data_IF_847481435152
#
_entry.id   IF_847481435152
#
_cell.length_a   1.000
_cell.length_b   1.000
_cell.length_c   1.000
_cell.angle_alpha   90.00
_cell.angle_beta   90.00
_cell.angle_gamma   90.00
#
_symmetry.space_group_name_H-M   'P 1'
#
loop_
_entity.id
_entity.type
_entity.pdbx_description
1 polymer ?
#
# COMPACT_ATOMS: atom_id res chain seq x y z
N UNK A 1 -9.30 0.71 -19.43
CA UNK A 1 -8.84 2.22 -18.85
C UNK A 1 -8.29 2.04 -17.64
N UNK A 2 -6.73 2.54 -17.22
CA UNK A 2 -5.75 2.54 -16.66
C UNK A 2 -6.11 3.55 -15.78
N UNK A 3 -6.32 3.70 -14.59
CA UNK A 3 -6.87 4.82 -13.51
C UNK A 3 -5.73 5.11 -13.02
N UNK A 4 -4.42 5.43 -13.27
CA UNK A 4 -3.20 5.95 -12.78
C UNK A 4 -3.82 6.13 -11.02
N UNK A 5 -3.43 5.34 -10.05
CA UNK A 5 -3.72 5.42 -9.04
C UNK A 5 -2.50 6.50 -8.22
N UNK A 6 -3.10 7.95 -7.70
CA UNK A 6 -3.23 8.69 -7.00
C UNK A 6 -3.08 8.28 -6.12
N UNK A 7 -1.95 8.34 -5.46
CA UNK A 7 -1.87 7.63 -3.95
C UNK A 7 -0.96 8.47 -2.92
N UNK A 8 -1.71 9.69 -2.38
CA UNK A 8 -1.34 10.55 -1.46
C UNK A 8 -0.90 10.12 -0.12
N UNK A 9 0.25 10.31 0.45
CA UNK A 9 0.91 9.35 1.42
C UNK A 9 0.91 10.53 2.16
N UNK A 10 0.33 10.91 3.81
CA UNK A 10 1.23 11.40 4.45
C UNK A 10 1.60 11.11 5.78
N UNK A 11 2.61 11.94 6.25
CA UNK A 11 3.08 11.46 7.97
C UNK A 11 3.06 12.12 8.58
N UNK A 12 2.42 11.85 9.91
CA UNK A 12 2.80 13.18 10.45
C UNK A 12 3.26 12.73 12.25
N UNK A 13 3.78 14.01 12.55
CA UNK A 13 4.90 13.95 13.49
C UNK A 13 4.05 14.54 14.56
N UNK A 14 4.04 14.16 16.18
CA UNK A 14 3.90 14.72 17.54
C UNK A 14 4.48 15.92 17.99
N UNK A 15 5.75 16.41 17.05
CA UNK A 15 6.11 17.89 17.25
C UNK A 15 5.30 18.20 16.09
N UNK A 16 5.26 19.58 16.87
CA UNK A 16 3.64 20.90 15.90
C UNK A 16 4.87 21.37 14.59
N UNK A 17 5.74 20.92 14.18
CA UNK A 17 6.25 21.48 13.42
C UNK A 17 6.01 20.14 12.05
N UNK A 18 5.49 20.94 10.60
CA UNK A 18 5.10 20.18 9.59
C UNK A 18 6.35 19.66 9.09
N UNK A 19 7.32 19.04 9.44
CA UNK A 19 8.62 18.93 8.10
C UNK A 19 7.86 19.15 6.63
N UNK A 20 7.73 19.77 5.42
CA UNK A 20 7.46 19.97 4.61
C UNK A 20 6.84 18.42 3.72
N UNK A 21 6.21 18.23 3.41
CA UNK A 21 5.58 16.73 2.77
C UNK A 21 6.84 16.61 1.96
N UNK A 22 7.48 15.51 1.75
CA UNK A 22 8.23 15.42 0.94
C UNK A 22 7.47 14.48 -0.39
N UNK A 23 7.22 14.50 -1.51
CA UNK A 23 6.44 13.95 -2.38
C UNK A 23 7.46 12.73 -2.72
N UNK A 24 6.98 11.64 -2.39
CA UNK A 24 7.57 10.14 -2.23
C UNK A 24 6.94 9.66 -3.87
N UNK A 25 7.90 9.19 -4.79
CA UNK A 25 7.92 8.80 -6.21
C UNK A 25 7.87 7.62 -5.83
N UNK A 26 6.89 6.63 -6.47
CA UNK A 26 7.05 4.85 -6.32
C UNK A 26 8.37 4.64 -6.92
N UNK A 27 9.41 3.99 -6.51
CA UNK A 27 10.46 3.07 -7.16
C UNK A 27 9.99 2.39 -6.73
N UNK A 28 9.82 1.23 -8.17
CA UNK A 28 9.23 0.25 -8.60
C UNK A 28 10.08 -1.26 -7.60
N UNK A 29 10.73 -1.24 -6.23
CA UNK A 29 11.14 -1.85 -5.40
C UNK A 29 10.42 -2.33 -4.00
N UNK A 30 10.05 -3.00 -3.42
CA UNK A 30 9.00 -2.90 -2.51
C UNK A 30 9.39 -1.98 -0.98
N UNK A 31 10.87 -1.16 -1.31
CA UNK A 31 11.22 -0.67 -0.15
C UNK A 31 10.50 0.46 0.49
N UNK A 32 9.51 0.98 -0.12
CA UNK A 32 8.69 2.54 -0.16
C UNK A 32 8.32 2.30 1.63
N UNK A 33 7.51 1.38 2.19
CA UNK A 33 7.47 1.02 3.23
C UNK A 33 7.97 0.86 4.20
N UNK A 34 9.02 -0.07 3.96
CA UNK A 34 10.47 -0.01 5.03
C UNK A 34 11.00 1.38 5.70
N UNK A 35 11.34 1.94 4.52
CA UNK A 35 11.73 3.86 4.43
C UNK A 35 10.94 4.73 5.35
N UNK A 36 9.63 4.11 5.56
CA UNK A 36 8.16 5.15 5.90
C UNK A 36 8.74 4.96 7.72
N UNK A 37 8.91 2.95 7.79
CA UNK A 37 8.46 2.56 9.63
C UNK A 37 9.85 3.28 10.08
N UNK A 38 10.69 3.30 9.35
CA UNK A 38 12.26 3.87 9.96
C UNK A 38 12.61 5.14 10.24
N UNK A 39 11.50 6.03 9.48
CA UNK A 39 11.07 7.33 10.27
C UNK A 39 10.64 8.00 11.07
N UNK A 40 9.42 7.11 11.64
CA UNK A 40 8.34 7.62 12.56
C UNK A 40 9.30 6.90 13.84
N UNK A 41 8.66 7.76 14.64
CA UNK A 41 8.61 7.74 16.37
C UNK A 41 7.96 6.45 16.81
N UNK A 42 8.32 5.76 17.86
CA UNK A 42 7.24 5.06 18.69
C UNK A 42 6.04 6.11 18.98
N UNK A 43 5.08 5.70 18.84
CA UNK A 43 3.55 6.40 18.83
C UNK A 43 3.58 7.34 17.41
N UNK A 44 4.29 7.33 16.44
CA UNK A 44 4.42 7.85 15.14
C UNK A 44 3.23 7.28 14.41
N UNK A 45 2.40 7.61 13.19
CA UNK A 45 1.42 7.40 12.28
C UNK A 45 1.68 7.64 11.03
N UNK A 46 1.22 6.91 10.35
CA UNK A 46 1.55 6.78 8.55
C UNK A 46 -0.15 6.92 8.27
N UNK A 47 -0.35 7.74 7.23
CA UNK A 47 -1.61 8.12 6.83
C UNK A 47 -1.74 7.46 5.54
N UNK A 48 -2.34 6.44 4.90
CA UNK A 48 -2.81 6.37 3.29
C UNK A 48 -4.11 6.65 3.35
N UNK A 49 -4.27 7.19 2.55
CA UNK A 49 -6.24 7.18 1.54
C UNK A 49 -5.67 6.88 0.43
N UNK A 50 -7.16 6.28 -0.45
CA UNK A 50 -6.78 5.45 -1.26
C UNK A 50 -8.27 4.85 -1.98
N UNK A 51 -8.53 4.64 -2.93
CA UNK A 51 -9.54 3.75 -3.64
C UNK A 51 -8.99 2.58 -3.77
N UNK A 52 -8.05 1.96 -3.37
CA UNK A 52 -8.19 0.64 -3.25
C UNK A 52 -8.01 -0.21 -2.05
N UNK A 53 -8.87 -0.75 -2.32
CA UNK A 53 -9.74 -1.94 -1.42
C UNK A 53 -8.71 -2.74 -0.29
N UNK A 54 -8.94 -2.76 0.82
CA UNK A 54 -8.62 -3.52 2.18
C UNK A 54 -7.75 -4.97 1.53
N UNK A 55 -8.58 -5.63 1.04
CA UNK A 55 -7.56 -7.21 0.31
C UNK A 55 -6.43 -6.70 -0.58
N UNK A 56 -6.03 -5.65 -1.17
CA UNK A 56 -5.19 -5.10 -1.63
C UNK A 56 -4.08 -4.33 -1.16
N UNK A 57 -4.54 -3.72 -0.36
CA UNK A 57 -3.74 -2.40 0.02
C UNK A 57 -2.97 -2.98 1.55
N UNK A 58 -3.72 -4.13 2.06
CA UNK A 58 -3.20 -4.27 3.73
C UNK A 58 -2.25 -4.95 3.80
N UNK A 59 -1.88 -5.98 2.15
CA UNK A 59 -0.89 -6.83 1.88
C UNK A 59 0.36 -6.25 1.61
N UNK A 60 0.53 -4.47 1.50
CA UNK A 60 1.29 -3.63 1.14
C UNK A 60 2.35 -3.59 2.65
N UNK A 61 1.32 -3.44 3.68
CA UNK A 61 1.37 -3.08 4.91
C UNK A 61 1.82 -3.88 6.12
N UNK A 62 0.92 -4.89 6.09
CA UNK A 62 0.96 -6.08 6.69
C UNK A 62 1.69 -6.49 6.51
N UNK A 63 3.36 -5.96 7.55
CA UNK A 63 4.85 -7.14 7.69
C UNK A 63 5.09 -6.95 8.87
N UNK A 64 5.44 -7.93 10.00
CA UNK A 64 6.09 -7.53 10.95
C UNK A 64 7.20 -6.97 11.04
N UNK A 65 8.01 -6.90 10.69
CA UNK A 65 9.12 -5.99 9.96
C UNK A 65 8.81 -4.69 10.21
N UNK A 66 7.89 -4.30 10.02
CA UNK A 66 7.53 -2.68 10.17
C UNK A 66 7.10 -2.26 11.47
N UNK A 67 6.61 -2.84 12.47
CA UNK A 67 6.40 -2.86 14.02
C UNK A 67 5.52 -1.67 13.99
N UNK A 68 4.19 -2.18 13.40
CA UNK A 68 3.40 -0.97 13.64
C UNK A 68 2.00 -1.93 13.19
N UNK A 69 0.96 -1.31 14.14
CA UNK A 69 -0.55 -2.03 13.75
C UNK A 69 -1.41 -1.35 12.31
N UNK A 70 -2.38 -1.59 12.32
CA UNK A 70 -3.14 -1.01 10.66
C UNK A 70 -4.53 -1.26 11.46
N UNK A 71 -4.74 -0.19 11.08
CA UNK A 71 -6.59 0.26 11.41
C UNK A 71 -6.92 0.54 10.23
N UNK A 72 -8.15 0.29 9.57
CA UNK A 72 -8.85 1.24 8.16
C UNK A 72 -10.12 1.32 8.28
N UNK A 73 -10.47 2.23 7.76
CA UNK A 73 -11.96 2.82 7.72
C UNK A 73 -12.33 3.20 6.15
N UNK A 74 -13.63 3.35 6.11
CA UNK A 74 -14.17 3.65 5.32
C UNK A 74 -14.90 5.34 5.13
N UNK A 75 -14.33 6.04 3.87
CA UNK A 75 -14.93 7.28 4.00
C UNK A 75 -15.73 7.87 2.75
N UNK A 76 -16.71 8.44 2.84
CA UNK A 76 -17.00 9.17 1.25
C UNK A 76 -18.57 8.70 1.75
N UNK A 77 -19.43 8.68 0.81
CA UNK A 77 -20.57 8.73 1.06
C UNK A 77 -21.24 8.05 -0.72
N UNK A 78 -20.36 8.68 -1.64
CA UNK A 78 -20.65 8.50 -3.06
C UNK A 78 -18.65 7.79 -3.61
N UNK A 79 -18.14 8.23 -2.96
CA UNK A 79 -16.88 7.83 -3.70
C UNK A 79 -16.06 7.25 -2.18
N UNK A 80 -16.11 5.74 -2.47
CA UNK A 80 -15.52 5.38 -1.01
C UNK A 80 -13.77 4.93 -1.44
N UNK A 81 -13.44 6.06 -0.41
CA UNK A 81 -12.08 6.02 0.06
C UNK A 81 -11.33 4.83 1.41
N UNK A 82 -10.49 4.56 1.33
CA UNK A 82 -9.96 3.61 2.35
C UNK A 82 -9.29 4.50 3.18
N UNK A 83 -9.01 5.07 4.50
CA UNK A 83 -8.31 5.60 5.09
C UNK A 83 -7.32 4.69 5.78
N UNK A 84 -6.31 4.25 5.92
CA UNK A 84 -5.33 3.49 6.57
C UNK A 84 -4.58 4.13 7.33
N UNK A 85 -4.80 3.80 8.93
CA UNK A 85 -4.15 4.72 9.93
C UNK A 85 -2.95 3.30 11.07
N UNK A 86 -1.39 3.53 10.04
CA UNK A 86 -0.32 2.55 10.78
C UNK A 86 0.27 3.54 11.93
N UNK A 87 0.05 2.95 13.26
CA UNK A 87 0.80 3.33 14.47
C UNK A 87 1.87 2.31 14.51
N UNK A 88 3.35 3.27 14.33
CA UNK A 88 4.15 2.68 14.96
C UNK A 88 4.77 2.17 16.56
N UNK A 89 5.76 1.26 16.37
CA UNK A 89 5.33 0.32 17.97
C UNK A 89 4.16 -0.24 18.54
N UNK A 90 3.04 -0.32 17.65
CA UNK A 90 2.14 -1.30 18.15
C UNK A 90 2.40 -2.50 17.11
N UNK A 91 1.57 -3.78 17.91
CA UNK A 91 1.45 -4.64 17.03
C UNK A 91 1.17 -5.37 16.16
N UNK A 92 0.64 -5.87 14.51
CA UNK A 92 -0.14 -6.26 13.82
C UNK A 92 -1.26 -7.32 14.62
N UNK A 93 -2.53 -6.84 14.27
CA UNK A 93 -3.55 -7.93 14.17
C UNK A 93 -3.19 -9.63 14.32
N UNK A 94 -3.88 -10.22 14.48
CA UNK A 94 -3.66 -11.64 14.82
C UNK A 94 -4.27 -12.16 13.18
N UNK A 95 -5.41 -11.13 12.49
CA UNK A 95 -5.10 -11.20 11.06
C UNK A 95 -4.78 -10.83 9.64
N UNK A 96 -3.88 -9.71 10.38
CA UNK A 96 -2.47 -9.05 9.22
C UNK A 96 -1.31 -10.01 9.78
N UNK A 97 -1.02 -10.47 10.80
CA UNK A 97 0.05 -11.63 10.69
C UNK A 97 -0.66 -12.92 9.94
N UNK A 98 -1.78 -13.50 9.80
CA UNK A 98 -2.25 -14.66 9.05
C UNK A 98 -2.15 -14.06 7.63
N UNK A 99 -2.57 -12.70 7.28
CA UNK A 99 -2.55 -12.20 6.19
C UNK A 99 -0.76 -11.80 5.76
N UNK A 100 0.24 -11.73 6.41
CA UNK A 100 1.63 -11.89 6.06
C UNK A 100 1.94 -13.15 5.74
N UNK A 101 1.48 -14.12 6.22
CA UNK A 101 2.09 -15.48 6.42
C UNK A 101 1.31 -16.12 5.04
N UNK A 102 0.14 -15.59 4.36
CA UNK A 102 -0.27 -15.98 3.50
C UNK A 102 0.39 -15.33 2.60
N UNK A 103 0.93 -14.19 2.04
CA UNK A 103 1.60 -13.44 1.05
C UNK A 103 2.68 -13.94 1.12
N UNK A 104 3.98 -14.44 2.15
CA UNK A 104 4.90 -14.87 2.10
C UNK A 104 5.04 -16.27 1.50
N UNK A 105 4.16 -16.73 1.88
CA UNK A 105 3.56 -18.34 1.17
C UNK A 105 3.29 -18.20 -0.27
N UNK A 106 2.33 -17.89 -0.29
CA UNK A 106 2.13 -17.16 -2.43
C UNK A 106 3.69 -17.09 -3.21
N UNK A 107 4.04 -16.05 -2.35
CA UNK A 107 5.56 -15.45 -2.73
C UNK A 107 6.33 -16.76 -2.80
N UNK A 108 6.93 -17.70 -2.00
CA UNK A 108 7.35 -18.72 -2.24
C UNK A 108 6.75 -19.86 -3.38
N UNK A 109 5.58 -20.33 -3.45
CA UNK A 109 5.16 -21.21 -4.65
C UNK A 109 5.11 -20.92 -5.73
N UNK A 110 6.01 -20.03 -6.47
CA UNK A 110 5.67 -19.06 -7.49
C UNK A 110 6.62 -19.36 -8.05
N UNK A 111 7.56 -20.08 -9.00
CA UNK A 111 8.86 -19.86 -10.04
C UNK A 111 8.56 -18.94 -10.39
N UNK A 112 9.59 -17.89 -10.74
CA UNK A 112 9.91 -16.60 -11.21
C UNK A 112 10.21 -16.65 -12.77
N UNK A 113 8.87 -16.82 -13.24
CA UNK A 113 8.63 -17.04 -14.55
C UNK A 113 8.01 -15.97 -15.07
N UNK A 114 9.43 -14.72 -15.77
CA UNK A 114 8.41 -13.69 -16.03
C UNK A 114 8.34 -13.78 -17.89
N UNK A 115 7.67 -14.71 -18.07
CA UNK A 115 7.17 -14.12 -19.52
C UNK A 115 6.73 -12.90 -19.84
N UNK A 116 7.87 -12.57 -20.68
CA UNK A 116 7.18 -10.42 -21.64
C UNK A 116 6.99 -11.69 -22.51
N UNK A 117 5.59 -11.41 -22.74
CA UNK A 117 4.46 -11.64 -23.77
C UNK A 117 4.41 -10.33 -24.66
N UNK A 118 5.21 -9.74 -25.33
CA UNK A 118 5.56 -8.47 -26.21
C UNK A 118 4.51 -9.29 -27.01
N UNK A 119 3.37 -9.43 -27.05
CA UNK A 119 2.22 -9.43 -27.46
C UNK A 119 1.71 -7.68 -28.78
N UNK A 120 2.86 -7.62 -29.55
CA UNK A 120 2.53 -6.93 -30.29
C UNK A 120 1.25 -6.84 -31.30
N UNK A 121 0.15 -6.27 -30.80
CA UNK A 121 -1.53 -7.15 -31.66
C UNK A 121 -2.39 -5.83 -30.86
N UNK A 122 -2.06 -4.30 -31.55
CA UNK A 122 -2.82 -3.13 -31.36
C UNK A 122 -4.28 -3.46 -31.42
N UNK A 123 -4.67 -4.81 -31.69
CA UNK A 123 -6.20 -5.60 -32.28
C UNK A 123 -7.38 -5.10 -31.06
N UNK A 124 -6.77 -4.62 -29.33
CA UNK A 124 -7.51 -4.43 -28.18
C UNK A 124 -8.28 -3.13 -28.62
N UNK A 125 -7.49 -2.54 -29.04
CA UNK A 125 -8.40 -0.67 -29.64
C UNK A 125 -9.53 -0.73 -30.73
N UNK A 126 -9.84 -2.12 -31.36
CA UNK A 126 -10.94 -2.09 -32.71
C UNK A 126 -12.40 -2.64 -32.06
N UNK A 127 -12.31 -3.36 -30.67
CA UNK A 127 -13.96 -3.54 -30.08
C UNK A 127 -14.63 -3.07 -29.03
N UNK A 128 -13.60 -1.25 -28.97
CA UNK A 128 -14.81 -0.68 -28.33
C UNK A 128 -15.48 -0.07 -28.91
N UNK A 129 -16.51 -0.52 -28.84
CA UNK A 129 -17.97 -0.71 -29.43
C UNK A 129 -18.30 1.01 -29.42
N UNK A 130 -18.33 2.03 -30.39
CA UNK A 130 -18.86 3.04 -29.83
C UNK A 130 -21.01 2.60 -30.37
#
# INVERSE_FOLDING_TARGET
MAVGSENTFYALSQSGEIPEALPMHPTGRGGGKQAISRVLKPGGRFVSVTFAQPHFRKKLYARQEYSWSINHYHYGDSFHYFLYVLTKGEELSPEDVALERKVLSQMEDQPTVVTYQEVENEDFLNNIGL
#
